data_IF_877372615852
#
_entry.id   IF_877372615852
#
_cell.length_a   1.000
_cell.length_b   1.000
_cell.length_c   1.000
_cell.angle_alpha   90.00
_cell.angle_beta   90.00
_cell.angle_gamma   90.00
#
_symmetry.space_group_name_H-M   'P 1'
#
loop_
_entity.id
_entity.type
_entity.pdbx_description
1 polymer ?
#
# COMPACT_ATOMS: atom_id res chain seq x y z
N UNK A 1 -6.18 -7.39 -16.22
CA UNK A 1 -7.01 -7.34 -14.80
C UNK A 1 -6.18 -7.39 -13.89
N UNK A 2 -6.09 -6.08 -13.05
CA UNK A 2 -4.81 -6.51 -12.38
C UNK A 2 -5.84 -6.92 -10.80
N UNK A 3 -5.42 -8.33 -10.45
CA UNK A 3 -5.91 -8.69 -9.26
C UNK A 3 -4.53 -8.32 -8.23
N UNK A 4 -4.60 -9.05 -6.60
CA UNK A 4 -3.23 -8.85 -6.30
C UNK A 4 -2.63 -10.19 -5.97
N UNK A 5 -3.08 -11.12 -6.89
CA UNK A 5 -2.24 -12.19 -6.95
C UNK A 5 -1.08 -11.78 -8.41
N UNK A 6 -1.44 -10.90 -9.12
CA UNK A 6 -0.09 -10.38 -10.06
C UNK A 6 1.12 -9.69 -9.41
N UNK A 7 0.84 -9.48 -8.19
CA UNK A 7 1.72 -8.09 -7.58
C UNK A 7 2.71 -9.38 -6.75
N UNK A 8 3.61 -8.73 -6.67
CA UNK A 8 5.05 -9.27 -5.33
C UNK A 8 4.24 -9.37 -4.07
N UNK A 9 4.86 -10.60 -3.15
CA UNK A 9 4.21 -10.70 -1.75
C UNK A 9 4.74 -8.92 -0.96
N UNK A 10 5.63 -8.61 -1.53
CA UNK A 10 6.26 -7.41 -0.68
C UNK A 10 5.94 -6.44 -1.85
N UNK A 11 5.62 -5.25 -1.64
CA UNK A 11 5.39 -3.91 -2.17
C UNK A 11 6.40 -2.49 -1.45
N UNK A 12 7.43 -2.26 -2.56
CA UNK A 12 8.06 -1.31 -2.57
C UNK A 12 7.33 -0.10 -3.19
N UNK A 13 7.98 1.11 -2.89
CA UNK A 13 7.18 2.33 -3.33
C UNK A 13 7.01 2.40 -4.63
N UNK A 14 8.31 1.61 -5.88
CA UNK A 14 7.83 1.43 -7.09
C UNK A 14 6.35 0.73 -7.45
N UNK A 15 6.62 -0.70 -6.77
CA UNK A 15 5.24 -0.99 -7.11
C UNK A 15 4.41 -0.91 -6.55
N UNK A 16 3.97 0.03 -5.18
CA UNK A 16 3.05 1.20 -4.96
C UNK A 16 2.26 2.04 -6.34
N UNK A 17 3.35 2.77 -6.89
CA UNK A 17 2.84 3.57 -7.94
C UNK A 17 2.47 2.61 -9.00
N UNK A 18 2.77 1.88 -9.11
CA UNK A 18 2.14 0.64 -10.47
C UNK A 18 1.27 0.45 -10.17
N UNK A 19 0.76 0.76 -9.18
CA UNK A 19 -0.95 0.10 -8.77
C UNK A 19 -2.08 1.07 -8.70
N UNK A 20 -1.16 2.70 -8.82
CA UNK A 20 -1.79 3.96 -9.98
C UNK A 20 -1.53 4.77 -8.72
N UNK A 21 -0.93 4.88 -7.71
CA UNK A 21 -0.42 6.07 -6.70
C UNK A 21 0.28 6.74 -7.20
N UNK A 22 0.81 7.88 -7.11
CA UNK A 22 1.82 9.16 -6.69
C UNK A 22 2.86 8.51 -6.40
N UNK A 23 4.06 9.41 -6.57
CA UNK A 23 4.94 9.03 -5.91
C UNK A 23 5.11 9.01 -4.73
N UNK A 24 4.68 10.45 -4.49
CA UNK A 24 4.50 11.15 -3.22
C UNK A 24 3.39 10.43 -2.04
N UNK A 25 2.01 9.67 -2.86
CA UNK A 25 1.34 8.98 -2.12
C UNK A 25 1.83 7.43 -1.44
N UNK A 26 2.98 6.61 -2.66
CA UNK A 26 3.72 5.92 -2.21
C UNK A 26 4.64 6.01 -0.83
N UNK A 27 5.22 6.86 -0.98
CA UNK A 27 6.25 7.31 0.03
C UNK A 27 5.23 7.69 1.86
N UNK A 28 4.04 8.48 1.12
CA UNK A 28 3.51 8.61 2.34
C UNK A 28 2.42 7.04 2.84
N UNK A 29 2.48 6.14 1.88
CA UNK A 29 1.80 5.30 2.76
C UNK A 29 3.28 4.03 3.18
N UNK A 30 4.25 4.45 2.82
CA UNK A 30 5.21 3.83 3.93
C UNK A 30 5.42 4.49 4.67
N UNK A 31 5.43 5.56 5.29
CA UNK A 31 5.40 6.24 6.15
C UNK A 31 4.60 6.43 7.54
N UNK A 32 3.33 5.97 6.68
CA UNK A 32 2.41 5.77 8.12
C UNK A 32 2.90 5.01 9.10
N UNK A 33 2.16 5.22 10.23
CA UNK A 33 2.63 4.42 11.68
C UNK A 33 1.27 2.96 12.02
N UNK A 34 0.25 3.61 10.53
CA UNK A 34 -0.90 2.66 10.88
C UNK A 34 -1.20 1.50 9.99
N UNK A 35 0.46 1.57 8.98
CA UNK A 35 0.22 0.56 8.24
C UNK A 35 1.51 -0.62 8.62
N UNK A 36 1.23 -1.41 8.55
CA UNK A 36 2.30 -2.63 8.78
C UNK A 36 3.39 -2.64 7.73
N UNK A 37 4.20 -1.24 7.90
CA UNK A 37 5.29 -1.73 7.01
C UNK A 37 6.33 -2.49 7.51
N UNK A 38 7.48 -3.30 6.77
CA UNK A 38 8.83 -3.89 7.12
C UNK A 38 9.77 -2.68 6.82
N UNK A 39 10.63 -2.66 7.54
CA UNK A 39 11.48 -1.91 7.13
C UNK A 39 13.16 -2.73 7.22
N UNK A 40 13.69 -2.83 5.70
CA UNK A 40 14.79 -3.37 5.64
C UNK A 40 15.85 -2.80 5.37
N UNK A 41 16.66 -2.67 5.94
CA UNK A 41 18.23 -1.58 5.91
C UNK A 41 17.55 -0.18 5.80
N UNK A 42 17.81 0.07 4.79
CA UNK A 42 17.47 1.72 4.16
C UNK A 42 15.95 1.53 3.55
N UNK A 43 15.41 0.89 2.77
CA UNK A 43 14.10 0.40 2.22
C UNK A 43 12.89 -0.08 2.82
N UNK A 44 11.74 0.40 2.61
CA UNK A 44 10.93 0.28 3.30
C UNK A 44 9.84 -0.30 2.37
N UNK A 45 8.90 -1.71 2.73
CA UNK A 45 8.05 -2.59 2.58
C UNK A 45 7.00 -2.72 2.98
N UNK A 46 5.56 -3.38 1.80
CA UNK A 46 4.72 -3.90 2.69
C UNK A 46 4.09 -5.15 2.21
N UNK A 47 3.68 -5.82 2.96
CA UNK A 47 3.19 -7.11 2.23
C UNK A 47 1.74 -6.71 1.50
N UNK A 48 1.79 -7.33 0.74
CA UNK A 48 0.59 -7.20 -0.47
C UNK A 48 -0.49 -6.70 0.26
N UNK A 49 -0.92 -8.32 0.82
CA UNK A 49 -2.20 -8.20 1.83
C UNK A 49 -2.12 -7.63 2.17
N UNK A 50 -1.45 -7.03 3.64
CA UNK A 50 -1.86 -6.28 4.93
C UNK A 50 -2.00 -4.57 3.46
N UNK A 51 -1.39 -4.56 2.88
CA UNK A 51 -1.90 -3.14 2.13
C UNK A 51 -3.02 -2.90 1.66
N UNK A 52 -3.78 -4.22 0.83
CA UNK A 52 -5.19 -4.43 0.43
C UNK A 52 -5.91 -4.22 1.61
N UNK A 53 -5.42 -5.15 2.50
CA UNK A 53 -6.30 -5.09 3.49
C UNK A 53 -6.75 -3.16 4.34
N UNK A 54 -5.73 -2.53 4.13
CA UNK A 54 -5.45 -1.31 4.82
C UNK A 54 -6.60 -0.48 3.95
N UNK A 55 -6.32 -0.76 2.83
CA UNK A 55 -7.06 0.05 1.55
C UNK A 55 -8.51 -0.03 1.48
N UNK A 56 -8.93 -1.15 2.08
CA UNK A 56 -9.95 -1.17 1.83
C UNK A 56 -10.62 -0.68 3.00
N UNK A 57 -10.25 -0.41 3.96
CA UNK A 57 -10.88 0.14 5.55
C UNK A 57 -10.90 1.28 5.05
N UNK A 58 -10.02 1.93 4.27
CA UNK A 58 -10.05 3.35 4.04
C UNK A 58 -11.06 3.77 3.08
N UNK A 59 -11.78 2.77 1.84
CA UNK A 59 -12.49 3.07 1.24
C UNK A 59 -13.30 2.56 1.39
N UNK A 60 -14.08 2.27 2.49
CA UNK A 60 -15.14 1.95 3.45
C UNK A 60 -15.89 3.32 4.17
N UNK A 61 -14.86 3.45 5.25
CA UNK A 61 -14.97 4.86 5.81
C UNK A 61 -15.11 5.74 4.87
N UNK A 62 -14.22 6.19 3.77
CA UNK A 62 -14.93 6.98 2.64
C UNK A 62 -16.25 7.23 1.57
N UNK A 63 -16.58 6.38 1.70
CA UNK A 63 -17.86 5.82 1.16
C UNK A 63 -19.06 5.94 2.56
N UNK A 64 -18.67 5.84 3.57
CA UNK A 64 -19.76 6.07 4.34
C UNK A 64 -19.34 7.74 4.66
N UNK A 65 -18.61 8.69 4.06
CA UNK A 65 -18.54 9.74 4.28
C UNK A 65 -19.32 10.50 2.90
N UNK A 66 -19.55 9.69 2.20
CA UNK A 66 -20.29 10.76 1.13
C UNK A 66 -21.77 10.17 1.34
#
# INVERSE_FOLDING_TARGET
MNSRETLPMMLSANDIQAMGFTRTMAYSILNREDVPVVKIGSRKFIQRDKLFDWLDSKEDRENDKV
#
